data_IF_818836720046
#
_entry.id   IF_818836720046
#
_cell.length_a   1.000
_cell.length_b   1.000
_cell.length_c   1.000
_cell.angle_alpha   90.00
_cell.angle_beta   90.00
_cell.angle_gamma   90.00
#
_symmetry.space_group_name_H-M   'P 1'
#
loop_
_entity.id
_entity.type
_entity.pdbx_description
1 polymer ?
#
# COMPACT_ATOMS: atom_id res chain seq x y z
N UNK A 1 17.60 20.00 -5.89
CA UNK A 1 16.22 20.67 -5.90
C UNK A 1 16.02 19.22 -6.15
N UNK A 2 14.41 18.83 -5.24
CA UNK A 2 13.65 18.04 -4.96
C UNK A 2 13.07 18.26 -6.58
N UNK A 3 13.05 16.74 -7.69
CA UNK A 3 12.47 17.35 -8.83
C UNK A 3 11.36 15.86 -8.35
N UNK A 4 9.76 15.47 -8.29
CA UNK A 4 8.56 14.67 -8.05
C UNK A 4 9.12 13.59 -9.81
N UNK A 5 9.39 14.70 -10.81
CA UNK A 5 9.58 13.87 -12.15
C UNK A 5 10.09 12.71 -12.20
N UNK A 6 11.23 12.88 -11.86
CA UNK A 6 12.45 11.70 -11.55
C UNK A 6 12.11 10.75 -10.54
N UNK A 7 11.58 10.84 -9.17
CA UNK A 7 10.56 9.71 -8.74
C UNK A 7 9.76 8.73 -9.39
N UNK A 8 8.75 9.90 -10.39
CA UNK A 8 7.40 9.23 -11.34
C UNK A 8 8.74 8.45 -12.53
N UNK A 9 9.69 9.06 -13.12
CA UNK A 9 10.73 7.94 -13.77
C UNK A 9 11.01 6.60 -13.71
N UNK A 10 12.00 6.85 -12.57
CA UNK A 10 12.07 5.67 -11.46
C UNK A 10 11.01 4.64 -11.23
N UNK A 11 10.40 5.09 -11.23
CA UNK A 11 9.05 3.71 -10.34
C UNK A 11 8.44 3.60 -11.88
N UNK A 12 8.44 3.72 -13.06
CA UNK A 12 8.51 3.42 -14.07
C UNK A 12 9.17 2.87 -14.66
N UNK A 13 10.58 2.97 -14.99
CA UNK A 13 11.51 2.32 -15.07
C UNK A 13 11.43 0.63 -14.55
N UNK A 14 11.33 0.82 -12.82
CA UNK A 14 11.04 -0.30 -12.45
C UNK A 14 10.24 -1.15 -12.73
N UNK A 15 8.95 -0.40 -12.78
CA UNK A 15 7.87 -1.37 -13.47
C UNK A 15 8.31 -1.90 -14.82
N UNK A 16 8.77 -1.11 -15.70
CA UNK A 16 9.13 -2.44 -17.06
C UNK A 16 10.08 -2.83 -16.94
N UNK A 17 11.03 -2.50 -16.00
CA UNK A 17 11.79 -4.10 -15.67
C UNK A 17 11.33 -5.30 -15.22
N UNK A 18 10.17 -5.13 -14.43
CA UNK A 18 9.71 -5.91 -13.44
C UNK A 18 9.00 -6.41 -14.04
N UNK A 19 8.65 -6.12 -14.61
CA UNK A 19 7.16 -7.09 -15.83
C UNK A 19 8.02 -7.53 -17.12
N UNK A 20 9.70 -6.96 -17.70
CA UNK A 20 10.28 -7.35 -18.76
C UNK A 20 11.04 -8.74 -17.46
N UNK A 21 11.08 -8.96 -16.48
CA UNK A 21 11.39 -10.09 -15.89
C UNK A 21 10.46 -10.82 -15.61
N UNK A 22 8.87 -10.79 -15.47
CA UNK A 22 8.10 -11.50 -14.54
C UNK A 22 8.23 -11.54 -13.18
N UNK A 23 8.88 -10.74 -12.84
CA UNK A 23 9.37 -10.36 -11.10
C UNK A 23 8.22 -9.63 -10.38
N UNK A 24 8.69 -9.40 -9.10
CA UNK A 24 7.72 -8.59 -8.15
C UNK A 24 8.56 -7.73 -7.64
N UNK A 25 7.37 -6.40 -7.74
CA UNK A 25 8.26 -5.42 -7.00
C UNK A 25 7.09 -4.81 -6.21
N UNK A 26 8.13 -4.89 -4.77
CA UNK A 26 7.45 -4.26 -3.05
C UNK A 26 8.33 -2.71 -2.93
N UNK A 27 7.33 -1.97 -2.96
CA UNK A 27 7.61 -0.44 -2.39
C UNK A 27 7.02 -0.04 -1.07
N UNK A 28 7.60 0.13 -0.38
CA UNK A 28 6.94 1.08 0.80
C UNK A 28 6.91 2.32 0.66
N UNK A 29 6.34 3.00 1.03
CA UNK A 29 6.45 4.22 1.01
C UNK A 29 5.65 5.12 2.15
N UNK A 30 6.32 6.35 3.05
CA UNK A 30 5.50 6.73 4.07
C UNK A 30 4.47 7.93 3.63
N UNK A 31 3.16 7.54 3.49
CA UNK A 31 2.12 8.68 2.97
C UNK A 31 2.73 10.31 3.38
N UNK A 32 3.14 10.48 4.64
CA UNK A 32 2.53 11.61 5.27
C UNK A 32 3.97 12.47 4.69
N UNK A 33 5.11 12.14 4.17
CA UNK A 33 6.36 12.76 3.57
C UNK A 33 5.62 12.95 1.70
N UNK A 34 4.61 12.54 1.25
CA UNK A 34 4.14 12.75 0.11
C UNK A 34 3.24 13.61 -0.20
N UNK A 35 3.73 14.46 -1.18
CA UNK A 35 2.28 15.51 -1.88
C UNK A 35 1.69 14.33 -2.90
N UNK A 36 -0.23 14.99 -2.36
CA UNK A 36 -0.89 13.97 -2.95
C UNK A 36 -0.80 13.82 -4.42
N UNK A 37 -0.48 14.82 -5.01
CA UNK A 37 -0.74 14.65 -6.56
C UNK A 37 0.49 13.26 -6.90
N UNK A 38 1.96 13.61 -6.23
CA UNK A 38 3.01 12.24 -6.38
C UNK A 38 2.03 11.16 -6.21
N UNK A 39 1.42 10.90 -4.73
CA UNK A 39 1.31 9.83 -4.62
C UNK A 39 -0.27 9.17 -5.08
N UNK A 40 -1.06 10.10 -5.85
CA UNK A 40 -2.19 9.19 -7.42
C UNK A 40 -1.11 9.27 -8.33
N UNK A 41 -0.50 9.63 -8.58
CA UNK A 41 0.99 9.37 -9.77
C UNK A 41 1.01 8.27 -9.43
N UNK A 42 2.25 7.33 -8.06
CA UNK A 42 2.73 6.26 -7.88
C UNK A 42 1.35 5.18 -7.45
N UNK A 43 0.56 5.58 -7.19
CA UNK A 43 -0.98 4.71 -7.08
C UNK A 43 -1.12 4.27 -8.47
N UNK A 44 -1.54 4.77 -9.68
CA UNK A 44 -1.55 4.69 -10.73
C UNK A 44 -0.53 4.28 -11.38
N UNK A 45 0.52 3.94 -10.63
CA UNK A 45 1.64 3.18 -11.63
C UNK A 45 1.66 1.82 -11.01
N UNK A 46 1.33 1.45 -9.39
CA UNK A 46 1.48 0.08 -8.92
C UNK A 46 0.30 -0.58 -9.22
N UNK A 47 0.29 -2.28 -9.31
CA UNK A 47 -0.49 -3.16 -10.02
C UNK A 47 -1.82 -3.19 -8.33
N UNK A 48 -0.80 -3.16 -7.35
CA UNK A 48 -1.69 -3.14 -6.21
C UNK A 48 -1.04 -1.99 -5.38
N UNK A 49 -2.25 -1.54 -4.39
CA UNK A 49 -2.02 -0.87 -3.72
C UNK A 49 -2.85 -0.79 -1.90
N UNK A 50 -1.30 -0.71 -0.92
CA UNK A 50 -2.02 -1.22 0.53
C UNK A 50 -1.70 -0.41 1.26
N UNK A 51 -2.37 0.13 1.74
CA UNK A 51 -2.72 1.70 2.85
C UNK A 51 -2.51 0.62 4.14
N UNK A 52 -1.52 1.37 4.86
CA UNK A 52 -1.64 0.97 6.34
C UNK A 52 -1.97 2.19 7.13
N UNK A 53 -2.64 1.52 8.12
CA UNK A 53 -2.92 2.86 9.15
C UNK A 53 -3.47 2.21 10.69
N UNK A 54 -2.75 3.53 11.55
CA UNK A 54 -3.03 3.01 13.33
C UNK A 54 -3.84 3.21 13.78
N UNK A 55 -4.78 3.08 14.05
CA UNK A 55 -6.03 4.09 14.44
C UNK A 55 -6.16 3.48 16.45
N UNK A 56 -6.37 4.52 17.15
CA UNK A 56 -6.53 4.13 18.50
C UNK A 56 -8.23 4.06 18.45
N UNK A 57 -7.95 3.08 19.48
CA UNK A 57 -9.27 2.56 19.65
C UNK A 57 -9.44 2.61 21.58
N UNK A 58 -10.27 3.59 21.96
CA UNK A 58 -10.07 3.65 23.26
C UNK A 58 -9.02 3.57 23.95
N UNK A 59 -8.52 2.56 24.45
CA UNK A 59 -6.95 2.73 25.07
C UNK A 59 -5.56 1.65 24.10
N UNK A 60 -6.70 1.12 23.02
CA UNK A 60 -5.64 -0.01 22.07
C UNK A 60 -5.43 0.97 20.68
N UNK A 61 -4.31 0.06 20.43
CA UNK A 61 -4.43 0.25 18.91
C UNK A 61 -4.74 -0.44 17.58
N UNK A 62 -5.14 -0.44 16.83
CA UNK A 62 -5.50 -1.03 16.24
C UNK A 62 -4.45 -1.27 14.75
N UNK A 63 -4.44 -1.59 14.02
CA UNK A 63 -3.36 -1.75 13.07
C UNK A 63 -4.46 -2.85 12.02
N UNK A 64 -4.48 -1.44 10.55
CA UNK A 64 -5.33 -2.30 9.62
C UNK A 64 -4.32 -2.03 8.33
N UNK A 65 -4.90 -2.81 7.40
CA UNK A 65 -4.06 -2.64 5.99
C UNK A 65 -5.66 -3.00 5.05
N UNK A 66 -5.64 -1.63 4.35
CA UNK A 66 -6.69 -1.61 3.04
C UNK A 66 -6.21 -1.74 1.49
N UNK A 67 -6.96 -2.82 1.29
CA UNK A 67 -6.26 -2.94 -0.44
C UNK A 67 -7.55 -1.56 -1.33
N UNK A 68 -6.54 -0.69 -1.55
CA UNK A 68 -7.09 0.44 -2.75
C UNK A 68 -7.29 0.90 -3.59
N UNK A 69 -6.17 -0.25 -4.25
CA UNK A 69 -6.07 -0.93 -5.75
C UNK A 69 -5.70 -2.66 -5.94
N UNK A 70 -6.11 -2.94 -7.01
CA UNK A 70 -5.70 -4.16 -7.14
C UNK A 70 -5.88 -4.58 -8.61
N UNK A 71 -5.35 -4.88 -9.51
CA UNK A 71 -5.32 -4.91 -11.05
C UNK A 71 -6.40 -5.97 -11.53
N UNK A 72 -7.14 -5.70 -12.56
CA UNK A 72 -8.03 -6.55 -12.35
C UNK A 72 -9.02 -7.18 -11.72
N UNK A 73 -9.09 -6.54 -10.59
CA UNK A 73 -10.34 -7.10 -9.40
C UNK A 73 -11.59 -6.19 -9.22
N UNK A 74 -12.46 -6.72 -8.97
CA UNK A 74 -13.08 -5.54 -8.91
C UNK A 74 -13.47 -4.54 -7.55
N UNK A 75 -13.44 -3.46 -7.77
CA UNK A 75 -13.59 -2.23 -6.54
C UNK A 75 -13.73 -2.82 -4.86
N UNK A 76 -14.39 -4.17 -4.65
CA UNK A 76 -14.06 -4.77 -3.49
C UNK A 76 -13.15 -4.54 -2.47
N UNK A 77 -13.27 -3.06 -1.99
CA UNK A 77 -12.10 -2.47 -0.78
C UNK A 77 -12.45 -3.71 -0.04
N UNK A 78 -11.29 -4.21 0.24
CA UNK A 78 -10.63 -5.19 1.93
C UNK A 78 -10.00 -4.63 2.79
N UNK A 79 -10.38 -4.34 3.95
CA UNK A 79 -10.15 -4.20 4.96
C UNK A 79 -9.01 -5.87 6.13
N UNK A 80 -8.03 -5.55 5.99
CA UNK A 80 -7.19 -6.60 6.91
C UNK A 80 -7.17 -5.90 8.14
N UNK A 81 -7.88 -6.33 9.85
CA UNK A 81 -7.43 -5.79 10.83
C UNK A 81 -6.63 -7.39 11.30
N UNK A 82 -4.92 -6.73 11.92
CA UNK A 82 -3.92 -7.35 12.13
C UNK A 82 -3.36 -7.14 13.78
N UNK A 83 -3.16 -7.68 14.42
CA UNK A 83 -1.98 -7.56 15.46
C UNK A 83 -0.16 -7.92 15.08
N UNK A 84 0.25 -7.29 15.70
CA UNK A 84 1.53 -7.77 15.86
C UNK A 84 2.17 -8.19 17.14
N UNK A 85 2.94 -9.34 16.96
CA UNK A 85 3.28 -9.76 18.83
C UNK A 85 4.94 -10.24 18.65
N UNK A 86 5.40 -10.19 19.54
CA UNK A 86 6.63 -10.69 19.38
C UNK A 86 6.85 -12.19 19.40
N UNK A 87 5.50 -12.97 19.98
CA UNK A 87 5.17 -14.55 19.90
C UNK A 87 4.61 -15.12 18.44
N UNK A 88 3.54 -14.44 17.97
CA UNK A 88 2.77 -15.03 17.24
C UNK A 88 3.08 -13.80 15.73
N UNK A 89 4.00 -12.88 15.94
CA UNK A 89 4.06 -12.18 14.55
C UNK A 89 2.78 -11.39 14.29
N UNK A 90 2.71 -11.36 12.58
CA UNK A 90 1.16 -10.82 12.06
C UNK A 90 0.29 -11.71 12.27
N UNK A 91 -0.55 -11.61 13.18
CA UNK A 91 -1.91 -12.61 13.26
C UNK A 91 -3.09 -11.49 12.88
N UNK A 92 -3.88 -11.99 11.86
CA UNK A 92 -4.90 -11.26 11.21
C UNK A 92 -5.99 -11.57 12.49
N UNK A 93 -6.76 -10.13 12.76
CA UNK A 93 -8.19 -10.54 13.22
C UNK A 93 -9.60 -10.68 13.26
N UNK A 94 -9.73 -9.62 11.84
CA UNK A 94 -10.85 -9.57 11.02
C UNK A 94 -10.88 -9.15 9.72
N UNK A 95 -11.30 -10.07 9.03
CA UNK A 95 -11.78 -9.63 7.35
C UNK A 95 -12.49 -8.60 7.49
N UNK A 96 -12.90 -7.33 6.90
CA UNK A 96 -14.23 -6.46 6.60
C UNK A 96 -14.16 -6.19 5.02
N UNK A 97 -15.35 -6.32 4.54
CA UNK A 97 -15.28 -6.17 3.22
C UNK A 97 -16.54 -4.50 3.58
N UNK A 98 -15.66 -3.60 2.60
CA UNK A 98 -16.39 -2.37 2.78
C UNK A 98 -17.61 -2.55 1.56
N UNK A 99 -18.79 -2.26 1.77
CA UNK A 99 -20.00 -2.22 1.28
C UNK A 99 -20.10 -1.11 0.11
#
# INVERSE_FOLDING_TARGET
>A
REDPSRVISMMRMLQAHTQMVRGLLLVTISSDGLPPGLRQEVAGIADMVLEFKVRTIGTDFETSMTVTKFRNAPENLRILVFRVTPEECITPETVERIA
#
